data_IF_984584715565
#
_entry.id   IF_984584715565
#
_cell.length_a   1.000
_cell.length_b   1.000
_cell.length_c   1.000
_cell.angle_alpha   90.00
_cell.angle_beta   90.00
_cell.angle_gamma   90.00
#
_symmetry.space_group_name_H-M   'P 1'
#
loop_
_entity.id
_entity.type
_entity.pdbx_description
1 polymer ?
#
# COMPACT_ATOMS: atom_id res chain seq x y z
N UNK A 1 -48.85 19.09 -28.95
CA UNK A 1 -47.13 19.92 -28.54
C UNK A 1 -46.77 19.03 -27.35
N UNK A 2 -45.98 18.22 -27.53
CA UNK A 2 -44.96 17.45 -27.93
C UNK A 2 -43.49 18.71 -28.37
N UNK A 3 -42.98 18.00 -27.40
CA UNK A 3 -41.50 17.85 -27.76
C UNK A 3 -40.84 17.28 -26.35
N UNK A 4 -40.43 16.44 -25.67
CA UNK A 4 -39.52 16.02 -24.92
C UNK A 4 -38.08 16.35 -25.47
N UNK A 5 -37.05 16.57 -25.50
CA UNK A 5 -35.75 16.98 -25.59
C UNK A 5 -34.67 15.47 -25.87
N UNK A 6 -35.12 14.55 -25.96
CA UNK A 6 -33.93 13.00 -26.05
C UNK A 6 -32.74 13.60 -26.44
N UNK A 7 -31.84 13.67 -25.82
CA UNK A 7 -30.06 13.99 -26.72
C UNK A 7 -30.58 12.30 -26.85
N UNK A 8 -29.67 12.01 -28.37
CA UNK A 8 -28.88 10.72 -28.44
C UNK A 8 -27.56 10.67 -27.84
N UNK A 9 -27.41 9.47 -26.92
CA UNK A 9 -26.25 9.42 -26.91
C UNK A 9 -25.78 8.34 -27.86
N UNK A 10 -24.22 8.99 -28.76
CA UNK A 10 -23.50 8.37 -29.39
C UNK A 10 -22.84 7.58 -29.00
N UNK A 11 -22.86 5.93 -28.86
CA UNK A 11 -21.94 5.29 -28.64
C UNK A 11 -20.48 5.28 -29.45
N UNK A 12 -19.44 5.98 -29.25
CA UNK A 12 -18.04 5.91 -29.55
C UNK A 12 -17.89 4.39 -29.92
N UNK A 13 -17.87 3.73 -31.31
CA UNK A 13 -17.17 2.44 -31.94
C UNK A 13 -15.98 2.42 -31.55
N UNK A 14 -15.60 1.52 -30.30
CA UNK A 14 -14.20 1.19 -30.96
C UNK A 14 -13.88 0.27 -31.88
N UNK A 15 -13.17 0.58 -32.62
CA UNK A 15 -12.61 -0.45 -33.72
C UNK A 15 -11.67 -1.16 -33.21
N UNK A 16 -11.88 -1.64 -32.18
CA UNK A 16 -10.43 -2.68 -32.22
C UNK A 16 -10.39 -4.37 -32.46
N UNK A 17 -9.75 -4.68 -33.68
CA UNK A 17 -10.01 -5.88 -34.20
C UNK A 17 -10.28 -7.07 -33.62
N UNK A 18 -11.32 -7.69 -33.72
CA UNK A 18 -11.43 -9.10 -33.09
C UNK A 18 -10.73 -10.18 -33.31
N UNK A 19 -9.45 -10.32 -33.45
CA UNK A 19 -8.61 -11.21 -33.69
C UNK A 19 -8.05 -12.41 -32.76
N UNK A 20 -8.15 -11.96 -31.84
CA UNK A 20 -7.40 -12.46 -30.34
C UNK A 20 -8.95 -12.98 -29.30
N UNK A 21 -10.00 -12.65 -29.72
CA UNK A 21 -11.42 -13.42 -28.25
C UNK A 21 -10.92 -15.01 -28.90
N UNK A 22 -10.19 -15.86 -27.62
CA UNK A 22 -10.86 -17.20 -27.45
C UNK A 22 -12.07 -17.04 -27.28
N UNK A 23 -12.89 -17.84 -28.16
CA UNK A 23 -14.07 -18.32 -28.14
C UNK A 23 -15.06 -18.51 -26.50
N UNK A 24 -15.57 -18.01 -26.59
CA UNK A 24 -16.23 -18.11 -25.21
C UNK A 24 -16.72 -19.22 -24.87
N UNK A 25 -15.54 -19.95 -23.78
CA UNK A 25 -15.18 -20.97 -22.93
C UNK A 25 -16.17 -19.93 -21.72
N UNK A 26 -17.42 -19.57 -21.34
CA UNK A 26 -18.38 -19.48 -20.43
C UNK A 26 -18.41 -20.42 -19.47
N UNK A 27 -16.57 -20.37 -18.54
CA UNK A 27 -16.26 -21.22 -17.55
C UNK A 27 -17.37 -20.82 -16.50
N UNK A 28 -18.36 -21.24 -16.56
CA UNK A 28 -19.32 -21.19 -15.36
C UNK A 28 -18.35 -21.64 -14.13
N UNK A 29 -18.25 -20.22 -13.97
CA UNK A 29 -17.31 -20.34 -12.18
C UNK A 29 -18.19 -20.46 -11.72
N UNK A 30 -18.29 -21.59 -11.35
CA UNK A 30 -20.05 -21.81 -9.95
C UNK A 30 -19.08 -21.08 -8.57
N UNK A 31 -20.12 -20.15 -8.62
CA UNK A 31 -20.00 -19.08 -7.61
C UNK A 31 -20.40 -20.17 -6.16
N UNK A 32 -19.80 -20.33 -5.24
CA UNK A 32 -19.72 -21.09 -4.29
C UNK A 32 -19.94 -20.70 -3.17
N UNK A 33 -21.51 -20.04 -3.50
CA UNK A 33 -22.87 -19.47 -2.23
C UNK A 33 -23.49 -21.40 -1.95
N UNK A 34 -23.80 -20.96 -0.56
CA UNK A 34 -24.58 -22.10 0.36
C UNK A 34 -25.51 -21.40 1.12
N UNK A 35 -26.42 -22.43 0.51
CA UNK A 35 -27.86 -21.48 1.04
C UNK A 35 -28.28 -22.86 2.31
N UNK A 36 -28.41 -22.60 3.62
CA UNK A 36 -29.60 -23.80 4.19
C UNK A 36 -30.85 -23.39 4.20
N UNK A 37 -31.33 -24.66 3.88
CA UNK A 37 -32.43 -24.96 3.78
C UNK A 37 -33.55 -25.79 4.54
N UNK A 38 -34.44 -25.54 4.72
CA UNK A 38 -35.37 -26.52 5.88
C UNK A 38 -36.33 -27.15 4.90
N UNK A 39 -36.75 -28.24 4.56
CA UNK A 39 -37.97 -28.70 4.40
C UNK A 39 -39.35 -27.84 5.21
N UNK A 40 -40.63 -27.67 3.94
CA UNK A 40 -41.74 -27.49 4.93
C UNK A 40 -42.11 -28.54 5.40
N UNK A 41 -42.41 -29.82 4.86
CA UNK A 41 -42.73 -30.59 5.23
C UNK A 41 -41.89 -31.72 5.62
N UNK A 42 -42.20 -32.36 6.97
CA UNK A 42 -41.27 -33.50 7.41
C UNK A 42 -41.19 -34.76 6.45
N UNK A 43 -40.37 -35.33 6.02
CA UNK A 43 -39.87 -36.30 5.26
C UNK A 43 -40.65 -37.28 6.40
N UNK A 44 -41.21 -38.49 6.03
CA UNK A 44 -41.06 -39.87 6.96
C UNK A 44 -40.46 -40.68 7.30
N UNK A 45 -40.25 -41.10 8.60
CA UNK A 45 -39.36 -41.72 9.23
C UNK A 45 -39.05 -42.82 8.80
N UNK A 46 -37.74 -43.83 8.58
CA UNK A 46 -37.74 -44.87 8.27
C UNK A 46 -37.31 -45.30 9.34
N UNK A 47 -37.37 -47.12 10.08
CA UNK A 47 -36.99 -47.66 11.08
C UNK A 47 -35.33 -47.38 10.69
N UNK A 48 -34.96 -47.88 12.18
CA UNK A 48 -33.56 -47.60 12.18
C UNK A 48 -32.74 -48.52 11.88
N UNK A 49 -32.22 -48.40 11.08
CA UNK A 49 -31.01 -49.50 10.25
C UNK A 49 -31.29 -50.01 8.78
N UNK A 50 -32.39 -48.98 8.56
CA UNK A 50 -32.98 -49.48 7.51
C UNK A 50 -32.79 -48.37 5.93
N UNK A 51 -32.18 -48.61 5.19
CA UNK A 51 -31.90 -47.46 4.01
C UNK A 51 -33.07 -46.24 4.15
N UNK A 52 -32.45 -44.90 3.97
CA UNK A 52 -33.35 -44.03 4.28
C UNK A 52 -34.15 -43.44 2.51
N UNK A 53 -33.91 -44.56 1.74
CA UNK A 53 -33.87 -44.00 0.32
C UNK A 53 -35.14 -45.27 0.26
N UNK A 54 -35.34 -46.18 1.36
CA UNK A 54 -36.52 -47.24 1.13
C UNK A 54 -37.74 -46.53 0.75
N UNK A 55 -37.89 -45.49 1.85
CA UNK A 55 -39.64 -44.67 1.67
C UNK A 55 -39.20 -43.34 0.59
N UNK A 56 -39.92 -43.97 -0.46
CA UNK A 56 -39.40 -42.51 -1.60
C UNK A 56 -40.33 -41.32 -1.11
N UNK A 57 -39.37 -40.29 -1.33
CA UNK A 57 -40.08 -38.54 -0.89
C UNK A 57 -41.32 -38.33 -2.13
N UNK A 58 -41.93 -37.57 -1.97
CA UNK A 58 -43.28 -37.24 -2.52
C UNK A 58 -42.67 -35.64 -3.25
N UNK A 59 -43.38 -35.10 -4.09
CA UNK A 59 -43.26 -33.69 -4.70
C UNK A 59 -43.34 -32.56 -3.44
N UNK A 60 -44.31 -33.22 -2.33
CA UNK A 60 -44.40 -31.68 -1.88
C UNK A 60 -42.96 -31.54 -0.60
N UNK A 61 -42.36 -32.76 -0.21
CA UNK A 61 -41.02 -32.89 0.44
C UNK A 61 -39.72 -32.23 -0.35
N UNK A 62 -39.69 -31.66 -1.44
CA UNK A 62 -39.07 -31.09 -2.81
C UNK A 62 -39.40 -29.60 -2.36
N UNK A 63 -40.20 -29.08 -1.52
CA UNK A 63 -40.30 -27.50 -1.21
C UNK A 63 -39.86 -27.21 -0.12
N UNK A 64 -38.61 -26.11 0.06
CA UNK A 64 -38.08 -25.56 1.48
C UNK A 64 -38.20 -24.22 1.52
N UNK A 65 -38.17 -24.33 2.56
CA UNK A 65 -38.08 -22.80 3.43
C UNK A 65 -36.63 -22.28 3.66
N UNK A 66 -35.89 -21.26 2.87
CA UNK A 66 -34.69 -20.47 3.65
C UNK A 66 -34.31 -20.43 4.74
N UNK A 67 -33.31 -20.86 5.60
CA UNK A 67 -32.83 -20.56 7.18
C UNK A 67 -32.39 -19.86 7.15
N UNK A 68 -31.16 -19.62 6.38
CA UNK A 68 -29.71 -19.05 6.72
C UNK A 68 -29.14 -18.85 5.26
N UNK A 69 -28.58 -17.95 4.71
CA UNK A 69 -27.78 -17.71 3.78
C UNK A 69 -26.76 -17.31 4.34
N UNK A 70 -25.38 -18.28 4.00
CA UNK A 70 -24.02 -18.17 4.43
C UNK A 70 -23.09 -16.77 3.53
N UNK A 71 -23.75 -16.30 2.60
CA UNK A 71 -22.87 -15.33 2.00
C UNK A 71 -22.84 -14.06 2.95
N UNK A 72 -24.36 -13.87 3.09
CA UNK A 72 -24.60 -12.61 4.24
C UNK A 72 -23.60 -12.55 5.86
N UNK A 73 -23.06 -13.74 6.06
CA UNK A 73 -22.84 -13.90 7.36
C UNK A 73 -21.61 -13.22 7.23
N UNK A 74 -21.11 -12.39 8.54
CA UNK A 74 -19.68 -12.02 8.72
C UNK A 74 -18.75 -13.22 8.88
N UNK A 75 -17.78 -13.25 7.60
CA UNK A 75 -16.55 -13.98 7.92
C UNK A 75 -15.72 -13.64 9.02
N UNK A 76 -15.34 -14.73 9.67
CA UNK A 76 -13.87 -14.55 10.56
C UNK A 76 -12.67 -14.41 9.91
N UNK A 77 -12.52 -13.51 10.82
CA UNK A 77 -10.47 -13.50 10.57
C UNK A 77 -10.05 -14.07 10.35
N UNK A 78 -9.20 -14.22 9.67
CA UNK A 78 -8.06 -15.78 9.36
C UNK A 78 -6.70 -14.96 10.27
N UNK A 79 -5.79 -16.57 10.51
CA UNK A 79 -4.98 -16.22 11.15
C UNK A 79 -3.51 -17.31 10.28
N UNK A 80 -2.56 -16.47 10.35
CA UNK A 80 -1.62 -16.67 9.72
C UNK A 80 -0.22 -16.27 9.81
N UNK A 81 1.12 -17.16 9.68
CA UNK A 81 2.46 -16.44 10.12
C UNK A 81 3.20 -16.37 8.84
N UNK A 82 3.52 -15.08 9.41
CA UNK A 82 4.84 -14.31 7.90
C UNK A 82 5.73 -15.13 7.94
N UNK A 83 6.66 -15.89 6.33
CA UNK A 83 7.32 -16.40 6.19
C UNK A 83 8.42 -15.38 6.24
N UNK A 84 8.29 -14.00 5.10
CA UNK A 84 9.09 -12.68 4.80
C UNK A 84 8.17 -11.49 5.53
N UNK A 85 9.22 -10.65 5.27
CA UNK A 85 8.90 -9.32 5.69
C UNK A 85 7.81 -8.87 4.83
N UNK A 86 6.65 -8.14 5.44
CA UNK A 86 5.57 -7.20 4.27
C UNK A 86 5.55 -6.07 4.90
N UNK A 87 5.40 -5.28 4.17
CA UNK A 87 5.33 -4.19 4.25
C UNK A 87 3.70 -3.02 4.87
N UNK A 88 3.88 -3.06 6.11
CA UNK A 88 3.01 -2.32 6.87
C UNK A 88 2.11 -3.41 7.22
N UNK A 89 2.70 -4.80 7.63
CA UNK A 89 2.12 -5.82 7.69
C UNK A 89 2.36 -6.59 9.41
N UNK A 90 3.96 -6.83 8.50
CA UNK A 90 5.00 -7.51 10.30
C UNK A 90 5.55 -7.90 9.73
N UNK A 91 6.89 -8.47 10.66
CA UNK A 91 8.28 -8.87 10.36
C UNK A 91 7.68 -10.88 10.09
N UNK A 92 9.22 -11.09 9.30
CA UNK A 92 8.67 -12.94 9.61
C UNK A 92 9.07 -13.34 10.68
N UNK A 93 8.16 -14.25 11.05
CA UNK A 93 7.63 -15.08 12.39
C UNK A 93 6.38 -14.75 12.60
N UNK A 94 6.18 -13.44 12.79
CA UNK A 94 5.13 -12.97 13.49
C UNK A 94 3.44 -13.62 12.99
N UNK A 95 2.85 -13.73 13.98
CA UNK A 95 1.07 -14.40 13.77
C UNK A 95 -0.24 -13.04 13.62
N UNK A 96 -0.31 -13.05 12.98
CA UNK A 96 -1.15 -11.91 12.71
C UNK A 96 -2.41 -12.23 12.21
N UNK A 97 -3.83 -11.61 12.69
CA UNK A 97 -5.06 -11.97 12.25
C UNK A 97 -5.61 -10.89 11.61
N UNK A 98 -6.10 -11.36 10.49
CA UNK A 98 -6.41 -10.29 9.01
C UNK A 98 -7.98 -11.25 8.29
N UNK A 99 -8.97 -10.24 7.47
CA UNK A 99 -9.72 -10.92 6.58
C UNK A 99 -8.66 -12.13 5.51
N UNK A 100 -9.82 -12.60 5.62
CA UNK A 100 -9.40 -13.96 4.55
C UNK A 100 -9.47 -13.34 3.02
N UNK A 101 -9.82 -12.93 2.36
CA UNK A 101 -10.06 -12.72 1.15
C UNK A 101 -8.43 -11.67 1.03
N UNK A 102 -8.10 -10.88 1.92
CA UNK A 102 -7.33 -9.92 1.53
C UNK A 102 -5.73 -11.10 1.89
N UNK A 103 -5.48 -11.94 3.22
CA UNK A 103 -4.92 -13.02 3.44
C UNK A 103 -4.47 -14.12 2.29
N UNK A 104 -5.55 -13.99 1.55
CA UNK A 104 -6.04 -15.46 0.52
C UNK A 104 -4.50 -14.08 -0.36
N UNK A 105 -5.04 -13.50 -0.95
CA UNK A 105 -4.48 -12.69 -2.79
C UNK A 105 -3.51 -12.43 -1.99
N UNK A 106 -3.32 -11.50 -0.67
CA UNK A 106 -1.77 -10.70 -0.81
C UNK A 106 -0.75 -11.58 0.39
N UNK A 107 -1.09 -12.54 0.59
CA UNK A 107 0.00 -13.12 1.61
C UNK A 107 0.41 -14.56 1.06
N UNK A 108 -0.99 -15.49 1.26
CA UNK A 108 -0.69 -17.10 0.64
C UNK A 108 -0.70 -17.47 -0.71
N UNK A 109 -1.34 -16.44 -1.42
CA UNK A 109 -1.27 -16.76 -2.82
C UNK A 109 0.42 -16.65 -3.14
N UNK A 110 0.94 -15.24 -3.00
CA UNK A 110 2.11 -15.11 -3.27
C UNK A 110 3.24 -16.14 -2.73
N UNK A 111 2.63 -16.70 -1.16
CA UNK A 111 3.76 -17.47 -0.36
C UNK A 111 4.18 -16.86 0.33
N UNK A 112 3.93 -15.47 0.97
CA UNK A 112 4.62 -14.57 2.14
C UNK A 112 3.78 -15.00 3.38
N UNK A 113 3.35 -15.81 3.55
CA UNK A 113 2.64 -16.22 4.98
C UNK A 113 2.13 -17.94 4.39
N UNK A 114 2.03 -18.55 6.05
CA UNK A 114 1.69 -19.83 6.05
C UNK A 114 0.53 -19.79 6.85
N UNK A 115 -0.94 -20.76 6.75
CA UNK A 115 -1.57 -20.87 7.91
C UNK A 115 -0.97 -21.49 8.95
N UNK A 116 -1.85 -20.67 10.09
CA UNK A 116 -1.63 -20.71 11.71
C UNK A 116 -2.20 -22.13 11.87
N UNK A 117 -1.45 -23.03 11.44
CA UNK A 117 -1.97 -24.79 12.04
C UNK A 117 -0.83 -25.10 13.41
N UNK A 118 -1.79 -26.08 13.82
CA UNK A 118 -0.69 -26.17 15.61
C UNK A 118 0.89 -26.55 14.98
N UNK A 119 1.30 -27.29 14.23
CA UNK A 119 2.50 -28.12 12.88
C UNK A 119 3.23 -26.54 13.01
N UNK A 120 2.90 -25.69 12.19
CA UNK A 120 3.12 -24.54 11.40
C UNK A 120 3.59 -23.38 12.81
N UNK A 121 3.02 -23.51 13.67
CA UNK A 121 3.56 -22.68 15.06
C UNK A 121 4.71 -22.90 15.80
N UNK A 122 4.66 -24.77 15.98
CA UNK A 122 5.89 -25.13 16.55
C UNK A 122 7.09 -24.83 15.48
N UNK A 123 6.49 -25.00 14.15
CA UNK A 123 7.75 -24.95 13.04
C UNK A 123 8.86 -23.34 13.10
N UNK A 124 7.58 -22.62 13.41
CA UNK A 124 7.90 -21.15 13.19
C UNK A 124 7.80 -20.42 14.53
N UNK A 125 8.01 -20.86 15.65
CA UNK A 125 8.24 -20.34 17.20
C UNK A 125 9.60 -20.21 17.09
N UNK A 126 10.65 -21.17 16.79
CA UNK A 126 12.15 -20.97 16.82
C UNK A 126 12.51 -20.14 15.86
N UNK A 127 12.09 -19.54 14.75
CA UNK A 127 12.38 -18.75 13.96
C UNK A 127 12.76 -17.03 14.54
N UNK A 128 12.15 -16.73 15.56
CA UNK A 128 12.36 -15.73 16.68
C UNK A 128 13.46 -15.40 17.40
N UNK A 129 13.68 -16.96 17.41
CA UNK A 129 14.85 -17.03 18.86
C UNK A 129 16.04 -17.62 18.19
N UNK A 130 16.28 -17.77 16.51
CA UNK A 130 17.32 -17.77 15.78
C UNK A 130 18.62 -16.52 16.38
N UNK A 131 19.49 -16.53 16.55
CA UNK A 131 20.65 -15.82 17.09
C UNK A 131 20.78 -13.91 16.04
N UNK A 132 20.95 -15.48 14.98
CA UNK A 132 21.09 -14.44 13.85
C UNK A 132 20.00 -13.72 12.86
N UNK A 133 18.80 -13.99 13.69
CA UNK A 133 17.55 -13.21 12.87
C UNK A 133 17.62 -11.88 13.08
N UNK A 134 18.18 -10.47 12.07
CA UNK A 134 18.10 -9.09 12.10
C UNK A 134 16.77 -8.94 11.44
N UNK A 135 15.76 -8.02 11.83
CA UNK A 135 14.77 -7.43 11.05
C UNK A 135 15.29 -7.03 9.87
N UNK A 136 15.08 -6.87 8.83
CA UNK A 136 15.35 -6.15 7.81
C UNK A 136 15.17 -5.14 7.92
N UNK A 137 13.98 -4.46 8.41
CA UNK A 137 13.67 -3.12 9.26
C UNK A 137 13.34 -2.94 10.18
N UNK A 138 13.09 -1.86 11.10
CA UNK A 138 13.16 -1.67 12.61
C UNK A 138 11.79 -1.76 13.16
N UNK A 139 10.97 -1.27 12.01
CA UNK A 139 9.33 -1.29 12.17
C UNK A 139 8.63 -1.83 10.77
N UNK A 140 7.57 -2.56 10.89
CA UNK A 140 6.85 -2.84 9.70
C UNK A 140 6.26 -1.77 8.37
N UNK A 141 6.41 -0.50 9.23
CA UNK A 141 5.36 0.51 8.39
C UNK A 141 6.77 1.07 7.70
N UNK A 142 8.27 0.79 8.12
CA UNK A 142 9.40 1.61 7.45
C UNK A 142 9.20 1.87 6.11
N UNK A 143 8.89 1.00 5.37
CA UNK A 143 9.21 1.26 3.91
C UNK A 143 8.09 2.16 3.23
N UNK A 144 6.95 2.08 3.99
CA UNK A 144 5.78 2.83 3.55
C UNK A 144 6.19 4.67 3.78
N UNK A 145 6.53 4.49 5.29
CA UNK A 145 7.14 5.88 5.85
C UNK A 145 8.21 6.67 4.61
N UNK A 146 9.12 5.64 4.26
CA UNK A 146 10.31 6.05 3.97
C UNK A 146 9.90 6.35 1.99
N UNK A 147 9.24 5.83 1.38
CA UNK A 147 8.39 6.12 0.26
C UNK A 147 7.92 6.91 0.36
N UNK A 148 7.02 7.73 1.46
CA UNK A 148 6.24 8.91 1.78
C UNK A 148 7.05 10.17 1.33
N UNK A 149 8.42 9.95 2.43
CA UNK A 149 9.41 11.21 2.93
C UNK A 149 10.37 11.00 1.09
N UNK A 150 10.56 9.90 0.59
CA UNK A 150 11.06 10.06 -0.95
C UNK A 150 10.43 11.02 -2.06
N UNK A 151 8.75 10.72 -1.76
CA UNK A 151 8.35 11.16 -3.10
C UNK A 151 7.56 13.23 -2.00
N UNK A 152 8.40 13.40 -1.34
CA UNK A 152 7.26 14.47 -0.70
C UNK A 152 8.69 15.74 -0.70
N UNK A 153 8.29 17.30 -0.93
CA UNK A 153 8.93 18.13 -1.74
C UNK A 153 8.03 18.67 0.16
N UNK A 154 9.51 19.01 0.97
CA UNK A 154 9.24 19.92 1.96
C UNK A 154 9.36 21.28 2.40
N UNK A 155 8.35 22.53 2.02
CA UNK A 155 8.70 23.70 1.43
C UNK A 155 9.33 24.20 2.52
N UNK A 156 10.60 24.89 2.59
CA UNK A 156 11.13 25.48 4.07
C UNK A 156 11.11 27.24 3.36
N UNK A 157 10.40 27.60 4.23
CA UNK A 157 10.20 29.17 4.77
C UNK A 157 11.46 29.92 5.40
N UNK A 158 11.88 30.39 4.23
CA UNK A 158 12.99 31.46 4.55
C UNK A 158 12.84 32.92 4.81
N UNK A 159 13.22 34.20 5.13
CA UNK A 159 12.82 35.48 5.22
C UNK A 159 13.59 36.25 3.87
N UNK A 160 12.76 36.76 2.96
CA UNK A 160 14.01 37.44 1.42
C UNK A 160 14.96 38.41 2.39
N UNK A 161 14.21 39.63 3.77
CA UNK A 161 15.16 40.44 3.57
C UNK A 161 16.01 40.62 5.03
N UNK A 162 15.90 39.25 5.40
CA UNK A 162 16.81 39.40 6.87
C UNK A 162 17.92 38.17 6.27
N UNK A 163 19.03 38.22 6.69
CA UNK A 163 19.95 36.62 5.92
C UNK A 163 20.09 35.75 7.27
N UNK A 164 19.77 34.74 6.41
CA UNK A 164 19.24 33.01 7.55
C UNK A 164 20.08 32.40 6.76
N UNK A 165 20.98 31.25 8.06
CA UNK A 165 21.68 29.98 7.93
C UNK A 165 20.47 29.06 8.13
N UNK A 166 20.08 28.29 7.08
CA UNK A 166 19.56 26.86 7.33
C UNK A 166 20.35 26.19 8.64
N UNK A 167 19.66 25.70 9.67
CA UNK A 167 19.85 25.15 11.08
C UNK A 167 18.79 23.64 11.04
N UNK A 168 18.99 22.69 11.67
CA UNK A 168 17.76 21.50 11.94
C UNK A 168 16.61 21.84 11.87
N UNK A 169 16.68 22.93 13.56
CA UNK A 169 15.16 23.72 13.72
C UNK A 169 14.54 24.36 12.73
N UNK A 170 15.09 24.56 11.46
CA UNK A 170 14.43 25.61 10.24
C UNK A 170 13.44 24.27 9.78
N UNK A 171 13.90 23.34 9.66
CA UNK A 171 13.72 21.98 8.84
C UNK A 171 12.71 21.16 9.55
N UNK A 172 12.59 21.12 11.32
CA UNK A 172 11.83 20.46 11.70
C UNK A 172 10.28 21.50 11.69
N UNK A 173 10.84 23.00 11.64
CA UNK A 173 9.38 23.52 11.42
C UNK A 173 8.55 23.30 10.55
N UNK A 174 9.24 23.44 9.29
CA UNK A 174 8.77 22.70 7.66
C UNK A 174 8.29 21.34 7.53
N UNK A 175 8.77 20.62 8.13
CA UNK A 175 8.00 19.14 8.85
C UNK A 175 6.85 19.51 9.62
N UNK A 176 6.67 20.02 10.47
CA UNK A 176 5.49 20.54 11.43
C UNK A 176 4.63 20.93 10.50
N UNK A 177 4.25 21.66 9.97
CA UNK A 177 4.18 22.48 8.72
C UNK A 177 3.12 21.95 7.41
N UNK A 178 4.02 20.67 7.38
CA UNK A 178 3.55 19.57 6.39
C UNK A 178 3.43 18.09 7.08
N UNK A 179 3.37 18.44 8.24
CA UNK A 179 1.94 17.34 9.14
C UNK A 179 2.86 16.15 9.60
N UNK A 180 4.20 16.24 9.86
CA UNK A 180 4.93 15.27 10.21
C UNK A 180 5.87 16.04 11.36
N UNK A 181 5.83 15.25 12.87
CA UNK A 181 6.77 15.81 13.70
C UNK A 181 8.27 14.83 13.67
N UNK A 182 9.02 15.77 13.51
CA UNK A 182 10.26 14.55 13.89
C UNK A 182 11.17 15.70 14.28
N UNK A 183 11.96 14.85 15.09
CA UNK A 183 13.02 15.43 16.25
C UNK A 183 14.41 16.24 15.67
N UNK A 184 15.16 16.88 16.25
CA UNK A 184 16.27 17.75 15.58
C UNK A 184 17.50 16.84 15.32
N UNK A 185 17.55 15.83 16.42
CA UNK A 185 18.74 14.90 16.03
C UNK A 185 18.22 13.68 14.89
N UNK A 186 17.48 13.80 14.59
CA UNK A 186 17.18 12.84 13.19
C UNK A 186 17.43 13.23 12.14
N UNK A 187 17.81 14.92 12.31
CA UNK A 187 17.77 15.43 11.36
C UNK A 187 19.55 15.91 10.29
N UNK A 188 20.12 15.56 9.47
CA UNK A 188 20.92 15.41 9.01
C UNK A 188 21.17 16.18 7.76
N UNK A 189 22.01 17.38 8.33
CA UNK A 189 21.84 18.72 6.81
C UNK A 189 23.01 18.35 5.89
N UNK A 190 23.29 18.73 5.21
CA UNK A 190 24.10 18.93 3.51
C UNK A 190 25.90 19.42 4.69
N UNK A 191 26.91 18.96 3.96
CA UNK A 191 28.09 19.59 4.43
C UNK A 191 28.09 20.98 4.34
N UNK A 192 27.28 21.32 2.94
CA UNK A 192 27.55 22.72 2.66
C UNK A 192 26.39 23.81 3.60
N UNK A 193 26.47 24.95 4.26
CA UNK A 193 26.38 25.38 4.71
C UNK A 193 25.51 26.49 3.51
N UNK A 194 23.58 26.24 3.68
CA UNK A 194 23.30 27.17 3.30
C UNK A 194 22.69 28.46 3.77
N UNK A 195 23.26 29.42 2.42
CA UNK A 195 22.98 30.84 3.03
C UNK A 195 22.50 31.62 2.78
N UNK A 196 21.34 32.59 3.18
CA UNK A 196 20.54 33.48 1.99
C UNK A 196 20.68 34.96 2.99
N UNK A 197 20.25 35.85 1.98
CA UNK A 197 19.39 35.93 0.97
C UNK A 197 19.73 35.87 -0.42
N UNK A 198 19.70 34.93 -0.87
CA UNK A 198 20.00 35.11 -2.68
C UNK A 198 18.68 34.35 -3.02
N UNK A 199 17.92 35.20 -4.12
CA UNK A 199 16.87 35.13 -5.09
C UNK A 199 17.08 34.18 -6.09
N UNK A 200 18.47 33.47 -5.87
CA UNK A 200 18.50 32.49 -7.14
C UNK A 200 18.29 31.63 -6.69
N UNK A 201 17.73 31.16 -5.48
CA UNK A 201 17.81 29.82 -4.11
C UNK A 201 16.32 29.45 -4.62
N UNK A 202 15.36 30.63 -4.71
CA UNK A 202 14.45 30.36 -4.86
C UNK A 202 13.92 29.27 -5.67
N UNK A 203 12.81 28.44 -5.31
CA UNK A 203 12.26 27.01 -6.15
C UNK A 203 13.41 25.73 -6.14
N UNK A 204 14.42 25.93 -5.84
CA UNK A 204 15.94 25.30 -5.49
C UNK A 204 15.51 23.99 -4.69
N UNK A 205 16.03 23.10 -4.36
CA UNK A 205 15.80 22.22 -3.35
C UNK A 205 17.36 21.38 -2.84
N UNK A 206 17.47 21.09 -1.68
CA UNK A 206 18.67 20.72 -1.12
C UNK A 206 17.99 19.40 -0.93
N UNK A 207 18.90 18.32 -0.67
CA UNK A 207 18.56 16.96 -0.10
C UNK A 207 18.85 17.22 1.84
N UNK A 208 18.26 16.76 2.19
CA UNK A 208 18.24 16.54 3.67
C UNK A 208 17.69 14.98 4.16
N UNK A 209 19.09 14.29 4.92
CA UNK A 209 18.86 12.93 5.22
C UNK A 209 18.10 13.12 6.66
N UNK A 210 16.89 12.54 6.57
CA UNK A 210 16.48 11.62 7.97
C UNK A 210 16.49 10.76 7.87
N UNK A 211 16.76 10.38 9.48
CA UNK A 211 16.87 8.98 10.34
C UNK A 211 15.36 8.92 11.07
N UNK A 212 15.13 7.60 10.68
CA UNK A 212 14.30 6.71 10.91
C UNK A 212 14.66 5.71 12.21
N UNK A 213 14.55 5.67 13.38
CA UNK A 213 14.34 4.66 14.32
C UNK A 213 16.11 4.41 14.75
N UNK A 214 16.85 5.39 14.47
CA UNK A 214 18.39 5.28 14.21
C UNK A 214 18.94 4.56 13.18
N UNK A 215 18.34 3.77 12.66
CA UNK A 215 18.80 2.92 11.92
C UNK A 215 18.69 3.12 10.40
N UNK A 216 17.58 3.60 9.96
CA UNK A 216 17.38 4.11 8.43
C UNK A 216 17.07 4.95 8.24
N UNK A 217 18.04 5.32 6.98
CA UNK A 217 18.56 7.01 6.64
C UNK A 217 17.70 7.12 5.01
N UNK A 218 16.67 8.29 4.90
CA UNK A 218 16.59 8.25 3.74
C UNK A 218 16.51 10.21 3.17
N UNK A 219 17.01 10.02 2.63
CA UNK A 219 16.88 11.69 1.56
C UNK A 219 15.68 12.59 1.69
N UNK A 220 15.17 13.24 1.69
CA UNK A 220 14.19 14.18 1.53
C UNK A 220 14.29 15.86 0.89
N UNK A 221 13.87 15.55 -0.26
CA UNK A 221 13.83 16.85 -0.81
C UNK A 221 13.06 18.52 -0.09
N UNK A 222 13.69 19.13 0.41
CA UNK A 222 13.47 20.42 0.74
C UNK A 222 13.45 21.43 0.12
N UNK A 223 12.65 22.24 -0.35
CA UNK A 223 12.87 23.80 -1.11
C UNK A 223 12.57 24.32 -0.79
N UNK A 224 13.53 25.54 -1.44
CA UNK A 224 13.27 26.71 -0.44
C UNK A 224 12.60 27.85 -0.78
N UNK A 225 12.07 28.53 -0.03
CA UNK A 225 10.89 29.50 -0.86
C UNK A 225 10.78 31.10 0.32
N UNK A 226 10.97 31.78 -0.29
CA UNK A 226 11.36 33.29 0.25
C UNK A 226 9.70 33.87 0.25
N UNK A 227 9.81 33.92 1.74
CA UNK A 227 8.86 34.91 2.26
C UNK A 227 9.27 36.57 2.86
N UNK A 228 8.47 37.83 2.21
CA UNK A 228 8.32 39.01 3.54
C UNK A 228 6.99 39.22 3.96
N UNK A 229 7.50 40.28 4.84
CA UNK A 229 6.12 40.24 5.88
C UNK A 229 5.87 41.58 5.03
N UNK A 230 6.08 42.64 4.29
CA UNK A 230 5.78 43.03 2.93
C UNK A 230 4.38 42.36 2.31
N UNK A 231 3.25 43.00 2.39
CA UNK A 231 2.39 42.64 1.50
C UNK A 231 3.02 42.42 -0.38
N UNK A 232 3.57 43.79 -0.95
CA UNK A 232 4.13 43.93 -2.07
C UNK A 232 4.79 42.89 -2.56
N UNK A 233 5.74 42.61 -1.50
CA UNK A 233 7.21 41.64 -1.66
C UNK A 233 6.90 40.06 -1.56
N UNK A 234 5.56 39.84 -1.39
CA UNK A 234 5.31 38.36 -1.44
C UNK A 234 5.03 37.92 -2.61
N UNK A 235 6.03 37.01 -3.15
CA UNK A 235 5.89 36.15 -4.20
C UNK A 235 4.44 34.90 -4.42
N UNK A 236 3.96 34.93 -5.32
CA UNK A 236 2.95 34.42 -5.50
C UNK A 236 3.38 33.04 -4.95
N UNK A 237 2.04 32.02 -4.46
CA UNK A 237 2.58 30.59 -4.03
C UNK A 237 2.92 30.06 -5.71
N UNK A 238 3.56 29.29 -4.98
CA UNK A 238 4.88 28.74 -6.73
C UNK A 238 3.61 27.31 -7.40
N UNK A 239 2.96 27.44 -8.27
CA UNK A 239 1.93 26.89 -9.16
C UNK A 239 2.95 25.79 -9.22
N UNK A 240 2.20 24.28 -9.26
CA UNK A 240 2.72 23.20 -9.71
C UNK A 240 3.11 23.44 -11.14
N UNK A 241 3.80 23.79 -11.51
CA UNK A 241 4.55 24.06 -13.17
C UNK A 241 5.37 22.63 -12.90
N UNK A 242 4.89 21.46 -13.91
CA UNK A 242 5.32 20.36 -13.94
C UNK A 242 7.36 20.15 -14.33
N UNK A 243 7.75 21.57 -14.06
CA UNK A 243 8.91 21.64 -14.22
C UNK A 243 10.16 21.21 -13.23
N UNK A 244 11.36 20.06 -13.31
CA UNK A 244 12.11 19.30 -12.43
C UNK A 244 12.76 20.90 -11.71
N UNK A 245 12.52 20.96 -10.88
CA UNK A 245 13.22 21.46 -9.88
C UNK A 245 14.60 21.45 -9.68
N UNK A 246 15.46 22.51 -9.82
CA UNK A 246 17.23 22.34 -9.67
C UNK A 246 17.50 22.12 -8.38
N UNK A 247 18.46 21.32 -8.26
CA UNK A 247 19.39 21.12 -7.20
C UNK A 247 20.29 23.13 -6.64
N UNK A 248 20.18 22.66 -5.38
CA UNK A 248 20.79 24.05 -4.72
C UNK A 248 22.46 24.34 -5.34
N UNK A 249 22.72 22.56 -4.61
CA UNK A 249 24.31 22.54 -4.97
C UNK A 249 24.39 21.31 -6.43
N UNK A 250 25.31 22.01 -7.16
CA UNK A 250 25.58 20.66 -8.62
C UNK A 250 25.38 19.22 -7.76
N UNK A 251 24.96 18.31 -7.88
CA UNK A 251 24.84 16.96 -7.68
C UNK A 251 26.29 16.23 -8.26
N UNK A 252 27.26 16.34 -7.15
CA UNK A 252 28.14 15.46 -7.03
C UNK A 252 27.87 14.77 -7.08
N UNK A 253 27.83 13.25 -8.55
CA UNK A 253 27.38 12.56 -8.60
C UNK A 253 28.09 10.98 -7.77
N UNK A 254 27.74 10.89 -6.81
CA UNK A 254 28.38 9.80 -6.11
C UNK A 254 27.54 8.46 -5.90
N UNK A 255 28.11 7.62 -7.17
CA UNK A 255 27.42 6.06 -7.32
C UNK A 255 26.45 5.50 -6.20
N UNK A 256 25.64 5.96 -6.96
CA UNK A 256 24.51 5.16 -6.52
C UNK A 256 23.29 4.80 -7.82
N UNK A 257 24.14 3.21 -8.57
CA UNK A 257 22.99 3.07 -9.55
C UNK A 257 23.23 2.24 -10.88
N UNK A 258 24.43 1.85 -10.74
CA UNK A 258 24.91 1.26 -11.82
C UNK A 258 25.30 -0.12 -11.32
N UNK A 259 24.56 -1.20 -10.63
CA UNK A 259 25.08 -2.74 -10.40
C UNK A 259 24.03 -3.46 -10.76
N UNK A 260 22.93 -3.23 -11.86
CA UNK A 260 22.05 -4.09 -11.95
C UNK A 260 21.92 -4.45 -13.43
N UNK A 261 21.76 -5.29 -14.07
CA UNK A 261 22.20 -6.01 -15.18
C UNK A 261 23.57 -6.24 -16.61
N UNK A 262 23.92 -6.51 -15.50
CA UNK A 262 25.08 -7.83 -16.57
C UNK A 262 25.27 -9.16 -15.90
N UNK A 263 25.20 -10.37 -16.89
CA UNK A 263 24.98 -11.57 -16.31
C UNK A 263 24.46 -12.84 -15.89
N UNK A 264 23.29 -12.36 -16.99
CA UNK A 264 22.38 -13.31 -18.11
C UNK A 264 22.21 -13.97 -18.96
N UNK A 265 23.94 -13.75 -19.19
CA UNK A 265 24.35 -14.68 -21.27
C UNK A 265 25.63 -15.67 -20.78
N UNK A 266 25.03 -16.46 -20.56
CA UNK A 266 25.67 -18.10 -21.43
C UNK A 266 24.89 -19.47 -20.99
N UNK A 267 24.23 -19.48 -22.38
CA UNK A 267 23.56 -20.76 -22.18
C UNK A 267 25.11 -21.74 -22.76
N UNK A 268 24.73 -22.88 -22.04
CA UNK A 268 25.30 -24.19 -22.33
C UNK A 268 24.97 -25.31 -21.71
#
# INVERSE_FOLDING_TARGET
MWRQILRPVIPMRFSGNPLLCPSELKVHQQVRTTFILKRRWPVFLVKKGRDPSSKKMRARHYVYDLVEDTDVRIKKDLEVILTDFVAGVGNRGDRITMKQSAAYHKLLLPGLAVYASPENIEKFSHLKDEVDYKPKYSSPFVEKTMKILQNMNVMVLMNKDVPWKIEPWHVRISFRKAGIHIPEDAILLPEEPICGPNMEMENKFFEVTVTINNTEKVPVKCVIHHWSTHVSNKLPPVDEDDQPRMPVFPVTVSETGSQANSDFSTAS
#
